data_IF_956982689336
#
_entry.id   IF_956982689336
#
_cell.length_a   1.000
_cell.length_b   1.000
_cell.length_c   1.000
_cell.angle_alpha   90.00
_cell.angle_beta   90.00
_cell.angle_gamma   90.00
#
_symmetry.space_group_name_H-M   'P 1'
#
loop_
_entity.id
_entity.type
_entity.pdbx_description
1 polymer ?
#
# COMPACT_ATOMS: atom_id res chain seq x y z
N UNK A 1 -3.01 5.85 -9.87
CA UNK A 1 -2.49 4.70 -8.51
C UNK A 1 -0.70 4.93 -9.24
N UNK A 2 -0.33 4.48 -8.61
CA UNK A 2 0.90 4.11 -8.61
C UNK A 2 1.57 2.84 -8.22
N UNK A 3 2.42 1.79 -9.03
CA UNK A 3 3.29 0.71 -8.36
C UNK A 3 4.86 1.09 -8.24
N UNK A 4 4.70 1.46 -7.31
CA UNK A 4 6.43 2.28 -6.45
C UNK A 4 7.57 0.86 -5.97
N UNK A 5 7.46 0.55 -7.70
CA UNK A 5 8.73 -0.55 -7.47
C UNK A 5 10.52 0.34 -7.71
N UNK A 6 10.71 1.66 -7.54
CA UNK A 6 11.42 2.27 -7.01
C UNK A 6 11.71 2.32 -5.65
N UNK A 7 10.83 2.48 -4.77
CA UNK A 7 10.66 1.98 -3.62
C UNK A 7 11.25 0.72 -2.95
N UNK A 8 10.17 -0.06 -3.52
CA UNK A 8 11.01 -1.52 -3.24
C UNK A 8 12.18 -1.99 -3.55
N UNK A 9 13.46 -1.34 -4.13
CA UNK A 9 14.90 -1.62 -4.01
C UNK A 9 14.95 -0.78 -2.88
N UNK A 10 14.54 -0.07 -1.98
CA UNK A 10 15.38 0.42 -0.79
C UNK A 10 15.90 -0.53 0.36
N UNK A 11 15.22 -1.70 0.27
CA UNK A 11 14.53 -2.51 1.13
C UNK A 11 15.51 -4.11 0.56
N UNK A 12 15.60 -4.98 1.18
CA UNK A 12 16.09 -6.45 0.07
C UNK A 12 14.91 -6.71 -0.72
N UNK A 13 15.16 -7.01 -1.92
CA UNK A 13 14.61 -7.64 -2.73
C UNK A 13 15.37 -8.50 -3.84
N UNK A 14 14.75 -9.47 -4.95
CA UNK A 14 15.39 -10.19 -5.35
C UNK A 14 14.84 -9.98 -6.85
N UNK A 15 16.22 -9.45 -7.20
CA UNK A 15 16.35 -9.35 -8.62
C UNK A 15 15.46 -9.89 -9.57
N UNK A 16 15.07 -11.21 -9.58
CA UNK A 16 14.91 -12.24 -10.60
C UNK A 16 13.22 -12.62 -10.57
N UNK A 17 12.18 -11.73 -9.13
CA UNK A 17 11.24 -11.53 -9.20
C UNK A 17 10.20 -10.55 -9.31
N UNK A 18 11.60 -8.82 -9.25
CA UNK A 18 10.81 -7.86 -8.88
C UNK A 18 9.75 -7.42 -10.31
N UNK A 19 9.96 -7.93 -11.31
CA UNK A 19 9.09 -7.09 -12.55
C UNK A 19 8.27 -8.21 -12.39
N UNK A 20 7.83 -9.23 -11.67
CA UNK A 20 6.91 -10.20 -11.88
C UNK A 20 5.69 -9.57 -10.85
N UNK A 21 6.68 -9.33 -9.78
CA UNK A 21 6.16 -8.81 -8.75
C UNK A 21 5.39 -7.47 -8.61
N UNK A 22 5.94 -6.46 -9.31
CA UNK A 22 5.30 -5.11 -10.17
C UNK A 22 4.33 -5.40 -10.81
N UNK A 23 4.10 -6.14 -11.74
CA UNK A 23 2.84 -6.92 -12.89
C UNK A 23 1.60 -7.04 -11.70
N UNK A 24 2.31 -8.28 -11.37
CA UNK A 24 0.98 -9.23 -10.19
C UNK A 24 0.56 -7.86 -9.38
N UNK A 25 1.35 -6.74 -8.90
CA UNK A 25 0.96 -5.66 -7.97
C UNK A 25 -0.34 -4.79 -8.90
N UNK A 26 0.01 -4.57 -10.14
CA UNK A 26 -1.06 -3.80 -11.24
C UNK A 26 -2.42 -5.21 -11.62
N UNK A 27 -1.83 -5.94 -11.34
CA UNK A 27 -3.12 -7.12 -11.60
C UNK A 27 -4.19 -7.08 -10.63
N UNK A 28 -3.22 -7.25 -9.11
CA UNK A 28 -4.26 -6.71 -8.06
C UNK A 28 -5.23 -5.65 -7.65
N UNK A 29 -4.37 -5.03 -8.28
CA UNK A 29 -4.95 -2.91 -8.59
C UNK A 29 -6.22 -3.28 -9.48
N UNK A 30 -6.15 -3.39 -10.48
CA UNK A 30 -6.65 -3.77 -11.91
C UNK A 30 -8.19 -5.14 -11.13
N UNK A 31 -7.80 -6.11 -10.80
CA UNK A 31 -8.78 -6.97 -10.06
C UNK A 31 -9.36 -6.51 -9.16
N UNK A 32 -9.11 -5.70 -8.88
CA UNK A 32 -9.84 -4.75 -7.51
C UNK A 32 -10.43 -4.00 -7.91
N UNK A 33 -11.03 -3.28 -8.98
CA UNK A 33 -11.87 -2.32 -9.33
C UNK A 33 -10.69 -1.45 -9.82
N UNK A 34 -9.60 -1.05 -9.92
CA UNK A 34 -8.72 0.35 -10.45
C UNK A 34 -9.37 0.31 -12.08
N UNK A 35 -9.90 1.64 -12.33
CA UNK A 35 -10.02 1.63 -13.81
C UNK A 35 -9.67 2.72 -14.24
N UNK A 36 -8.92 1.69 -15.14
CA UNK A 36 -7.86 2.80 -16.44
C UNK A 36 -8.40 4.03 -17.17
N UNK A 37 -9.74 3.65 -17.52
CA UNK A 37 -10.53 4.77 -18.05
C UNK A 37 -11.09 5.99 -16.70
N UNK A 38 -10.88 5.83 -15.84
CA UNK A 38 -10.92 6.76 -14.87
C UNK A 38 -9.56 7.08 -13.65
N UNK A 39 -8.76 6.34 -14.09
CA UNK A 39 -7.64 6.64 -13.09
C UNK A 39 -6.46 6.24 -13.89
N UNK A 40 -5.67 7.22 -14.11
CA UNK A 40 -4.27 6.97 -14.61
C UNK A 40 -3.32 5.49 -13.51
N UNK A 41 -3.18 4.31 -14.42
CA UNK A 41 -2.27 3.20 -13.43
C UNK A 41 -1.15 3.03 -14.22
N UNK A 42 0.03 3.57 -13.35
CA UNK A 42 1.42 3.20 -14.15
C UNK A 42 2.77 2.42 -12.93
N UNK A 43 3.61 2.40 -13.73
CA UNK A 43 4.56 1.36 -12.97
C UNK A 43 5.75 3.06 -12.88
N UNK A 44 6.28 3.65 -11.42
CA UNK A 44 6.86 4.10 -10.83
C UNK A 44 8.23 4.45 -11.80
N UNK A 45 8.86 3.14 -12.03
CA UNK A 45 10.06 3.13 -13.13
C UNK A 45 9.99 3.46 -14.33
N UNK A 46 8.72 3.77 -14.65
CA UNK A 46 8.23 4.02 -16.33
C UNK A 46 8.41 5.81 -16.16
N UNK A 47 7.89 6.36 -15.28
CA UNK A 47 8.56 7.87 -15.17
C UNK A 47 9.79 7.91 -14.49
N UNK A 48 10.78 8.35 -15.46
CA UNK A 48 12.20 8.96 -14.62
C UNK A 48 12.30 9.57 -14.22
N UNK A 49 11.13 10.94 -14.16
CA UNK A 49 10.94 12.09 -13.44
C UNK A 49 10.99 12.12 -12.14
N UNK A 50 10.48 10.94 -11.02
CA UNK A 50 10.27 10.57 -10.00
C UNK A 50 11.85 10.36 -9.58
N UNK A 51 12.67 10.03 -10.02
CA UNK A 51 13.84 9.82 -9.42
C UNK A 51 14.83 11.14 -10.05
N UNK A 52 14.69 12.09 -10.60
CA UNK A 52 14.92 13.23 -11.08
C UNK A 52 14.44 14.11 -9.96
N UNK A 53 13.31 14.52 -9.82
CA UNK A 53 12.77 15.36 -8.87
C UNK A 53 13.20 14.38 -7.48
N UNK A 54 13.00 13.91 -7.28
CA UNK A 54 13.68 13.51 -5.79
C UNK A 54 15.22 13.49 -5.82
N UNK A 55 16.42 13.27 -6.63
CA UNK A 55 17.34 14.37 -6.98
C UNK A 55 17.44 15.80 -6.27
N UNK A 56 16.60 16.56 -6.84
CA UNK A 56 16.43 17.75 -6.39
C UNK A 56 16.12 18.31 -5.05
N UNK A 57 14.94 17.57 -4.89
CA UNK A 57 14.10 17.76 -3.48
C UNK A 57 15.60 17.27 -2.04
N UNK A 58 16.08 16.68 -3.00
CA UNK A 58 17.19 16.42 -2.02
C UNK A 58 18.10 17.00 -1.45
N UNK A 59 18.20 17.84 -2.28
CA UNK A 59 19.30 19.32 -1.69
C UNK A 59 18.88 20.59 -0.71
N UNK A 60 17.92 20.78 -0.54
CA UNK A 60 17.12 21.11 0.19
C UNK A 60 15.94 20.21 1.29
N UNK A 61 16.46 19.00 1.74
CA UNK A 61 16.05 18.00 2.25
C UNK A 61 17.07 18.40 3.61
N UNK A 62 16.78 18.46 4.88
CA UNK A 62 18.14 18.57 5.89
C UNK A 62 18.24 16.98 6.55
N UNK A 63 19.46 16.50 6.48
CA UNK A 63 19.69 15.60 6.97
C UNK A 63 18.88 15.06 8.33
N UNK A 64 18.99 15.65 9.59
CA UNK A 64 18.36 15.66 10.63
C UNK A 64 17.31 15.52 10.70
N UNK A 65 16.58 16.00 9.59
CA UNK A 65 14.81 15.52 9.57
C UNK A 65 14.63 14.28 9.27
N UNK A 66 15.89 13.82 7.99
CA UNK A 66 15.34 12.50 8.14
C UNK A 66 15.73 11.44 9.00
N UNK A 67 17.05 11.66 9.46
CA UNK A 67 17.30 10.92 10.75
C UNK A 67 16.34 10.78 12.12
N UNK A 68 15.91 11.70 12.20
CA UNK A 68 14.01 11.51 13.30
C UNK A 68 13.09 10.99 12.86
N UNK A 69 12.94 10.78 11.87
CA UNK A 69 11.75 10.03 11.04
C UNK A 69 11.78 8.23 11.88
N UNK A 70 10.39 7.88 12.49
CA UNK A 70 10.23 7.12 12.94
C UNK A 70 10.73 6.00 12.03
N UNK A 71 10.17 5.43 11.37
CA UNK A 71 10.23 4.72 9.85
C UNK A 71 12.22 4.47 10.17
N UNK A 72 12.39 5.25 9.38
CA UNK A 72 14.09 5.26 9.44
C UNK A 72 14.73 4.30 10.59
N UNK A 73 14.51 5.12 11.84
CA UNK A 73 15.05 4.61 13.34
C UNK A 73 14.69 2.81 13.40
N UNK A 74 13.32 3.02 13.08
CA UNK A 74 13.04 1.23 13.08
C UNK A 74 13.54 -0.26 12.63
N UNK A 75 13.80 0.79 11.05
CA UNK A 75 13.82 -0.08 9.81
C UNK A 75 15.72 -0.14 10.18
N UNK A 76 16.50 1.46 10.46
CA UNK A 76 18.07 1.40 10.53
C UNK A 76 18.35 0.26 11.74
N UNK A 77 17.91 -0.25 12.75
CA UNK A 77 18.12 -0.70 13.72
C UNK A 77 18.31 -2.28 13.38
N UNK A 78 17.76 -3.05 12.24
CA UNK A 78 17.75 -4.21 11.77
C UNK A 78 18.72 -4.43 10.86
N UNK A 79 19.26 -3.79 9.91
CA UNK A 79 20.72 -3.78 8.98
C UNK A 79 22.18 -3.04 10.37
N UNK A 80 23.38 -4.24 9.82
CA UNK A 80 24.81 -3.57 9.82
C UNK A 80 25.33 -2.63 9.40
N UNK A 81 24.44 -1.87 7.95
CA UNK A 81 24.75 -1.27 7.17
C UNK A 81 23.53 -0.58 6.84
N UNK A 82 23.27 0.37 7.13
CA UNK A 82 21.84 1.20 6.33
C UNK A 82 22.26 2.19 5.07
N UNK A 83 21.60 1.54 3.90
CA UNK A 83 21.92 1.98 3.01
C UNK A 83 21.16 3.76 2.33
N UNK A 84 21.67 4.40 1.78
CA UNK A 84 21.33 6.10 1.69
C UNK A 84 20.20 6.02 1.00
N UNK A 85 19.46 4.73 0.44
CA UNK A 85 18.37 4.97 -0.30
C UNK A 85 17.47 4.37 1.06
N UNK A 86 17.16 3.94 2.21
CA UNK A 86 16.35 3.68 3.24
C UNK A 86 16.55 5.44 3.90
N UNK A 87 17.52 6.43 3.92
CA UNK A 87 17.38 7.96 4.38
C UNK A 87 16.45 8.48 3.71
N UNK A 88 16.66 8.34 1.94
CA UNK A 88 16.30 8.72 1.41
C UNK A 88 14.82 8.48 0.80
N UNK A 89 14.67 7.14 0.73
CA UNK A 89 12.88 6.79 -0.06
C UNK A 89 11.71 7.95 0.61
N UNK A 90 11.57 8.61 1.90
CA UNK A 90 10.60 9.60 2.44
C UNK A 90 10.51 10.89 1.07
N UNK A 91 12.28 11.29 0.75
CA UNK A 91 12.14 12.12 -0.80
C UNK A 91 11.69 11.82 -1.55
N UNK A 92 11.81 10.92 -2.18
CA UNK A 92 11.12 9.86 -3.82
C UNK A 92 9.91 9.77 -3.65
N UNK A 93 9.70 9.84 -1.91
CA UNK A 93 7.68 9.71 -1.93
C UNK A 93 6.98 11.23 -2.30
N UNK A 94 8.24 12.17 -1.52
CA UNK A 94 7.80 13.59 -1.91
C UNK A 94 7.80 13.55 -3.35
N UNK A 95 8.42 13.24 -4.32
CA UNK A 95 8.59 13.65 -5.80
C UNK A 95 7.36 13.00 -6.02
N UNK A 96 7.09 11.75 -5.76
CA UNK A 96 6.23 10.80 -6.11
C UNK A 96 4.49 11.78 -6.35
N UNK A 97 4.29 12.52 -5.22
CA UNK A 97 3.12 13.27 -4.85
C UNK A 97 3.53 14.63 -5.63
N UNK A 98 4.47 15.43 -5.11
CA UNK A 98 4.65 16.25 -5.66
C UNK A 98 4.57 16.88 -7.42
N UNK A 99 5.32 15.85 -8.31
CA UNK A 99 5.58 15.73 -9.55
C UNK A 99 4.07 15.84 -10.04
N UNK A 100 3.30 15.43 -9.77
CA UNK A 100 1.34 15.56 -10.35
C UNK A 100 1.09 16.77 -9.82
N UNK A 101 1.46 17.50 -8.56
CA UNK A 101 0.88 18.55 -8.22
C UNK A 101 -0.22 18.23 -7.19
N UNK A 102 -0.45 16.76 -7.05
CA UNK A 102 -1.70 16.52 -5.85
C UNK A 102 -2.05 17.72 -4.61
N UNK A 103 -3.13 17.67 -4.44
CA UNK A 103 -3.64 18.49 -3.38
C UNK A 103 -4.30 17.86 -2.11
N UNK A 104 -4.43 16.16 -2.59
CA UNK A 104 -4.80 15.36 -1.29
C UNK A 104 -4.07 14.29 -1.72
N UNK A 105 -3.77 13.19 -0.63
CA UNK A 105 -3.12 11.88 -0.77
C UNK A 105 -3.48 10.87 0.69
N UNK A 106 -4.25 9.89 -0.13
CA UNK A 106 -5.15 9.39 1.24
C UNK A 106 -3.86 8.68 2.28
N UNK A 107 -3.97 8.40 2.80
CA UNK A 107 -2.49 7.86 3.97
C UNK A 107 -2.94 7.16 5.31
N UNK A 108 -2.54 6.63 5.40
CA UNK A 108 -2.96 5.61 6.88
C UNK A 108 -1.95 6.47 7.99
N UNK A 109 -2.15 6.04 9.01
CA UNK A 109 -1.95 7.01 10.64
C UNK A 109 0.02 6.86 10.56
N UNK A 110 0.42 5.32 10.21
CA UNK A 110 1.88 5.31 10.05
C UNK A 110 2.24 6.24 9.08
N UNK A 111 1.67 6.62 7.79
CA UNK A 111 2.40 7.38 6.51
C UNK A 111 2.39 9.31 6.87
N UNK A 112 1.75 9.83 7.93
CA UNK A 112 1.73 10.80 8.62
C UNK A 112 3.07 11.73 8.81
N UNK A 113 3.94 11.34 9.02
CA UNK A 113 5.83 11.74 9.09
C UNK A 113 6.15 11.88 7.68
N UNK A 114 5.84 11.23 6.94
CA UNK A 114 6.36 11.16 5.39
C UNK A 114 5.28 12.19 4.68
N UNK A 115 4.17 12.33 4.83
CA UNK A 115 3.63 13.76 3.93
C UNK A 115 3.54 14.88 4.97
N UNK A 116 3.68 14.90 6.14
CA UNK A 116 4.97 16.31 6.19
C UNK A 116 6.18 16.79 5.88
N UNK A 117 6.78 15.56 5.90
CA UNK A 117 8.34 16.13 4.93
C UNK A 117 8.13 16.22 3.73
N UNK A 118 6.88 15.86 2.90
CA UNK A 118 6.62 16.33 1.52
C UNK A 118 5.82 18.02 1.60
N UNK A 119 5.29 18.26 2.35
CA UNK A 119 4.61 19.80 2.86
C UNK A 119 5.68 20.72 2.81
N UNK A 120 6.81 20.23 3.55
CA UNK A 120 7.86 20.60 4.18
C UNK A 120 8.87 21.24 2.88
N UNK A 121 8.98 20.02 2.35
CA UNK A 121 10.00 19.83 1.09
C UNK A 121 8.86 20.86 -0.15
N UNK A 122 7.71 20.80 -0.06
CA UNK A 122 7.30 22.03 -0.93
C UNK A 122 7.25 23.35 -0.46
N UNK A 123 6.90 23.67 0.67
CA UNK A 123 7.03 25.13 1.19
C UNK A 123 8.76 25.23 1.30
N UNK A 124 9.22 24.84 1.11
CA UNK A 124 10.75 25.43 0.77
C UNK A 124 11.31 25.36 -0.47
N UNK A 125 11.26 24.50 -1.57
CA UNK A 125 10.95 24.56 -2.62
C UNK A 125 10.60 25.79 -3.38
N UNK A 126 9.57 26.36 -2.61
CA UNK A 126 8.18 27.13 -3.21
C UNK A 126 9.33 28.26 -2.50
N UNK A 127 9.48 28.34 -1.11
CA UNK A 127 10.04 29.66 -0.74
C UNK A 127 11.83 29.80 -1.79
N UNK A 128 12.39 29.38 -2.08
CA UNK A 128 13.73 29.64 -2.76
C UNK A 128 13.50 29.62 -4.13
N UNK A 129 12.43 28.85 -4.95
CA UNK A 129 12.27 28.45 -6.33
C UNK A 129 11.36 29.09 -6.91
N UNK A 130 10.14 29.84 -6.17
CA UNK A 130 8.98 29.76 -6.86
C UNK A 130 9.22 31.27 -6.85
N UNK A 131 8.65 31.80 -8.03
CA UNK A 131 8.15 33.53 -8.03
C UNK A 131 7.68 34.10 -6.56
N UNK A 132 7.86 35.25 -6.06
CA UNK A 132 7.44 35.56 -4.62
C UNK A 132 5.45 35.87 -5.05
N UNK A 133 5.10 34.94 -3.78
CA UNK A 133 3.79 35.43 -3.63
C UNK A 133 3.03 33.84 -4.69
N UNK A 134 3.79 32.88 -5.15
CA UNK A 134 3.43 31.76 -6.18
C UNK A 134 3.54 30.92 -5.44
N UNK A 135 2.71 29.54 -5.32
CA UNK A 135 2.82 28.11 -4.44
C UNK A 135 2.53 27.20 -5.28
N UNK A 136 3.90 27.40 -6.44
CA UNK A 136 3.81 26.47 -7.15
C UNK A 136 3.38 24.76 -6.86
N UNK A 137 4.59 24.31 -5.94
CA UNK A 137 3.90 23.13 -5.16
C UNK A 137 2.42 23.33 -4.10
N UNK A 138 1.85 22.51 -4.52
CA UNK A 138 0.41 22.68 -3.45
C UNK A 138 1.15 21.68 -1.72
N UNK A 139 0.67 22.21 -0.75
CA UNK A 139 0.67 21.65 0.48
C UNK A 139 -0.12 20.19 0.62
N UNK A 140 0.17 18.58 0.05
CA UNK A 140 -0.94 18.07 0.10
C UNK A 140 -1.67 17.68 1.15
N UNK A 141 -3.19 17.30 1.04
CA UNK A 141 -3.93 17.40 2.47
C UNK A 141 -4.14 15.57 3.03
N UNK A 142 -3.82 15.35 4.09
CA UNK A 142 -4.06 13.62 4.47
C UNK A 142 -5.75 13.70 4.38
N UNK A 143 -6.23 12.53 3.05
CA UNK A 143 -7.16 12.02 3.48
C UNK A 143 -7.09 10.36 4.27
N UNK A 144 -7.36 10.30 5.60
CA UNK A 144 -7.49 9.81 6.48
C UNK A 144 -8.25 8.73 5.70
N UNK A 145 -8.41 7.25 6.26
CA UNK A 145 -9.74 6.14 5.87
C UNK A 145 -9.16 5.85 6.99
N UNK A 146 -10.85 5.92 7.28
CA UNK A 146 -11.50 4.86 8.49
C UNK A 146 -10.88 3.93 8.24
N UNK A 147 -10.46 2.90 7.53
CA UNK A 147 -10.23 1.66 7.25
C UNK A 147 -9.58 0.79 8.79
N UNK A 148 -9.89 0.54 9.66
CA UNK A 148 -9.01 -0.13 10.72
C UNK A 148 -7.98 -1.25 10.38
N UNK A 149 -6.80 -1.01 10.61
CA UNK A 149 -5.36 -2.06 10.88
C UNK A 149 -6.47 -3.38 10.96
N UNK A 150 -6.40 -4.11 9.57
CA UNK A 150 -6.60 -5.29 9.58
C UNK A 150 -5.52 -6.11 10.44
N UNK A 151 -5.72 -6.75 11.68
CA UNK A 151 -5.17 -7.79 12.66
C UNK A 151 -4.93 -9.26 11.87
N UNK A 152 -3.35 -9.64 11.81
CA UNK A 152 -3.57 -10.84 11.20
C UNK A 152 -3.85 -11.72 11.86
N UNK A 153 -3.69 -13.33 10.94
CA UNK A 153 -3.96 -14.41 11.40
C UNK A 153 -3.15 -14.92 12.44
N UNK A 154 -2.06 -14.58 12.73
CA UNK A 154 -1.45 -14.93 14.31
C UNK A 154 -2.28 -13.73 15.75
N UNK A 155 -3.69 -13.10 15.41
CA UNK A 155 -3.80 -11.97 16.31
C UNK A 155 -3.51 -11.35 17.23
N UNK A 156 -2.10 -11.16 16.65
CA UNK A 156 -1.24 -10.26 17.27
C UNK A 156 -1.11 -8.93 16.68
N UNK A 157 -0.29 -9.09 15.61
CA UNK A 157 0.42 -8.29 14.46
C UNK A 157 0.33 -7.82 13.48
N UNK A 158 -0.37 -6.70 12.96
CA UNK A 158 -0.71 -6.38 11.50
C UNK A 158 -0.87 -7.51 10.62
N UNK A 159 -1.12 -7.50 9.86
CA UNK A 159 -1.54 -8.55 8.79
C UNK A 159 -0.46 -7.94 7.40
N UNK A 160 0.86 -8.76 7.59
CA UNK A 160 1.97 -8.90 7.04
C UNK A 160 2.67 -9.58 6.41
N UNK A 161 3.25 -9.66 4.68
CA UNK A 161 3.56 -10.95 4.04
C UNK A 161 4.80 -11.08 4.54
N UNK A 162 5.42 -10.14 5.36
CA UNK A 162 6.84 -11.05 5.93
C UNK A 162 6.42 -11.74 7.57
N UNK A 163 5.61 -11.50 7.75
CA UNK A 163 5.32 -12.38 8.85
C UNK A 163 4.13 -13.50 8.71
N UNK A 164 4.04 -14.20 7.36
CA UNK A 164 3.33 -14.98 6.92
C UNK A 164 1.75 -14.89 7.19
N UNK A 165 1.53 -13.92 8.00
CA UNK A 165 -0.22 -14.03 8.71
C UNK A 165 -0.90 -13.13 7.72
N UNK A 166 -0.94 -13.38 6.45
CA UNK A 166 -1.60 -13.09 5.90
C UNK A 166 -2.53 -14.15 4.99
N UNK A 167 -4.12 -13.43 4.32
CA UNK A 167 -4.25 -14.12 3.20
C UNK A 167 -4.65 -12.99 2.04
N UNK A 168 -4.37 -13.36 1.18
CA UNK A 168 -4.09 -13.13 -0.59
C UNK A 168 -5.58 -12.76 -0.87
N UNK A 169 -5.74 -11.39 -1.33
CA UNK A 169 -7.67 -11.08 -2.11
C UNK A 169 -7.20 -11.89 -3.68
N UNK A 170 -6.46 -12.67 -3.90
CA UNK A 170 -6.51 -12.95 -5.19
C UNK A 170 -6.72 -14.78 -5.31
N UNK A 171 -6.73 -15.23 -3.81
CA UNK A 171 -6.03 -16.94 -3.32
C UNK A 171 -7.57 -17.38 -3.38
N UNK A 172 -6.86 -18.91 -3.52
CA UNK A 172 -8.16 -20.02 -3.98
C UNK A 172 -8.95 -20.14 -2.72
N UNK A 173 -10.24 -20.47 -3.08
CA UNK A 173 -10.98 -21.50 -1.17
C UNK A 173 -9.95 -22.17 -0.76
N UNK A 174 -8.87 -22.73 -1.68
CA UNK A 174 -7.96 -23.93 -0.50
C UNK A 174 -6.81 -23.35 0.22
N UNK A 175 -6.25 -22.16 -0.56
CA UNK A 175 -5.35 -21.26 -0.17
C UNK A 175 -5.56 -20.31 1.00
N UNK A 176 -6.87 -19.63 0.90
CA UNK A 176 -7.40 -19.39 2.16
C UNK A 176 -7.59 -20.13 3.32
N UNK A 177 -8.48 -21.24 2.94
CA UNK A 177 -8.77 -22.50 4.12
C UNK A 177 -7.44 -22.77 4.13
N UNK A 178 -6.73 -23.30 3.32
CA UNK A 178 -5.00 -23.64 4.68
C UNK A 178 -4.42 -22.78 5.28
N UNK A 179 -4.71 -21.32 5.00
CA UNK A 179 -3.95 -20.25 6.22
C UNK A 179 -5.06 -19.64 7.01
N UNK A 180 -6.17 -20.10 7.02
CA UNK A 180 -7.49 -19.86 8.07
C UNK A 180 -7.53 -20.93 8.98
N UNK A 181 -7.31 -22.05 8.55
CA UNK A 181 -7.40 -23.19 9.58
C UNK A 181 -6.36 -22.60 10.68
N UNK A 182 -5.03 -22.77 10.89
CA UNK A 182 -4.10 -22.92 11.89
C UNK A 182 -4.35 -21.31 12.16
N UNK A 183 -4.68 -20.39 11.82
CA UNK A 183 -5.09 -18.88 12.49
C UNK A 183 -5.70 -18.78 14.14
N UNK A 184 -5.11 -17.99 14.54
CA UNK A 184 -5.28 -18.11 15.81
C UNK A 184 -6.89 -17.65 16.92
N UNK A 185 -6.99 -17.99 17.59
CA UNK A 185 -8.84 -17.44 18.32
C UNK A 185 -8.59 -17.46 19.57
N UNK A 186 -9.43 -17.25 20.40
CA UNK A 186 -9.43 -17.03 21.23
C UNK A 186 -9.05 -18.56 22.28
N UNK A 187 -7.40 -17.72 23.15
CA UNK A 187 -6.66 -18.85 23.63
C UNK A 187 -7.37 -19.63 24.99
N UNK A 188 -8.58 -18.99 25.71
CA UNK A 188 -9.46 -19.10 26.68
C UNK A 188 -10.20 -20.51 26.29
N UNK A 189 -10.52 -20.38 25.12
CA UNK A 189 -10.95 -21.78 24.43
C UNK A 189 -10.31 -22.77 24.18
N UNK A 190 -10.28 -23.70 25.07
CA UNK A 190 -8.91 -25.05 25.17
C UNK A 190 -9.99 -26.09 24.55
N UNK A 191 -10.96 -26.85 24.90
CA UNK A 191 -11.97 -27.52 24.13
C UNK A 191 -13.32 -26.63 22.68
N UNK A 192 -13.77 -27.76 23.05
CA UNK A 192 -15.29 -27.69 22.05
C UNK A 192 -16.04 -27.30 22.81
N UNK A 193 -16.25 -27.59 24.00
CA UNK A 193 -17.32 -27.41 25.00
C UNK A 193 -17.18 -25.96 26.01
N UNK A 194 -15.69 -25.79 26.04
CA UNK A 194 -15.61 -24.14 26.29
C UNK A 194 -16.25 -22.82 25.42
N UNK A 195 -16.86 -22.18 25.99
CA UNK A 195 -17.62 -21.03 25.24
C UNK A 195 -16.59 -19.98 25.50
N UNK A 196 -16.96 -19.56 24.43
CA UNK A 196 -16.07 -18.53 24.01
C UNK A 196 -16.08 -17.39 23.77
N UNK A 197 -15.23 -16.18 23.62
CA UNK A 197 -15.47 -14.26 23.83
C UNK A 197 -15.38 -13.96 22.41
N UNK A 198 -16.17 -13.93 21.56
CA UNK A 198 -16.18 -12.98 20.11
C UNK A 198 -15.48 -11.73 20.12
N UNK A 199 -15.87 -10.86 21.08
CA UNK A 199 -14.93 -9.51 20.66
C UNK A 199 -13.69 -9.55 21.03
N UNK A 200 -13.06 -10.68 21.77
CA UNK A 200 -11.67 -10.51 21.76
C UNK A 200 -11.11 -11.45 20.69
N UNK A 201 -11.75 -12.25 19.52
CA UNK A 201 -11.72 -12.65 18.64
C UNK A 201 -10.87 -12.80 17.59
N UNK A 202 -9.96 -12.77 16.77
CA UNK A 202 -9.61 -11.90 15.38
C UNK A 202 -10.55 -12.55 14.18
N UNK A 203 -10.93 -14.00 14.53
CA UNK A 203 -11.55 -14.63 13.33
C UNK A 203 -13.14 -13.90 13.94
N UNK A 204 -13.59 -13.44 14.67
CA UNK A 204 -14.65 -12.96 15.03
C UNK A 204 -14.89 -11.26 14.14
N UNK A 205 -13.61 -10.58 14.38
CA UNK A 205 -13.58 -9.53 13.60
C UNK A 205 -13.67 -9.83 12.07
N UNK A 206 -13.15 -10.79 11.96
CA UNK A 206 -12.99 -10.95 10.48
C UNK A 206 -14.14 -11.02 9.17
N UNK A 207 -14.92 -11.95 10.63
CA UNK A 207 -16.25 -12.22 9.69
C UNK A 207 -17.43 -10.99 9.73
N UNK A 208 -17.05 -9.68 10.70
CA UNK A 208 -17.57 -8.44 9.74
C UNK A 208 -17.26 -7.67 8.56
N UNK A 209 -16.66 -8.25 7.94
CA UNK A 209 -16.13 -7.71 7.02
C UNK A 209 -16.46 -9.11 5.74
N UNK A 210 -16.72 -9.80 6.12
CA UNK A 210 -16.72 -10.87 5.10
C UNK A 210 -17.82 -11.90 4.95
N UNK A 211 -19.34 -11.87 5.85
CA UNK A 211 -20.37 -12.27 6.25
C UNK A 211 -21.23 -11.48 6.27
N UNK A 212 -22.38 -11.44 5.72
CA UNK A 212 -23.83 -10.68 6.28
C UNK A 212 -23.95 -11.19 7.78
N UNK A 213 -25.28 -9.79 8.19
CA UNK A 213 -25.14 -9.60 9.51
C UNK A 213 -25.85 -10.59 10.23
N UNK A 214 -26.65 -11.19 9.49
CA UNK A 214 -26.99 -13.05 10.09
C UNK A 214 -26.37 -13.93 10.51
N UNK A 215 -25.29 -13.77 9.53
CA UNK A 215 -24.20 -15.11 10.28
C UNK A 215 -23.14 -14.72 11.02
N UNK A 216 -22.86 -13.49 10.98
CA UNK A 216 -22.34 -12.60 12.74
C UNK A 216 -23.23 -12.92 13.62
N UNK A 217 -24.00 -12.81 13.97
CA UNK A 217 -24.59 -12.81 14.63
C UNK A 217 -25.28 -14.45 15.37
N UNK A 218 -24.95 -15.43 14.47
CA UNK A 218 -25.15 -16.79 14.63
C UNK A 218 -23.76 -17.48 15.10
N UNK A 219 -22.70 -16.44 13.84
CA UNK A 219 -21.43 -16.63 14.74
C UNK A 219 -21.09 -16.25 16.31
N UNK A 220 -21.94 -15.49 16.74
CA UNK A 220 -21.51 -14.72 17.89
C UNK A 220 -22.33 -15.71 18.95
N UNK A 221 -23.48 -16.21 18.55
CA UNK A 221 -24.43 -17.53 19.27
C UNK A 221 -23.57 -18.44 19.95
N UNK A 222 -23.14 -18.97 18.72
CA UNK A 222 -23.04 -20.25 18.12
C UNK A 222 -21.31 -20.85 19.97
N UNK A 223 -20.06 -19.37 19.42
CA UNK A 223 -19.70 -19.01 20.04
C UNK A 223 -19.54 -18.78 21.99
N UNK A 224 -20.14 -18.19 21.92
CA UNK A 224 -20.59 -17.92 23.23
C UNK A 224 -21.00 -19.12 24.42
N UNK A 225 -22.28 -19.72 23.24
CA UNK A 225 -23.31 -21.02 23.91
C UNK A 225 -22.34 -22.63 23.54
N UNK A 226 -20.66 -22.49 23.37
CA UNK A 226 -20.34 -23.48 22.70
C UNK A 226 -20.97 -24.44 21.92
N UNK A 227 -21.53 -23.82 21.16
CA UNK A 227 -22.47 -24.75 19.94
C UNK A 227 -22.14 -25.39 18.99
N UNK A 228 -20.40 -24.52 18.27
CA UNK A 228 -19.83 -25.25 17.69
C UNK A 228 -18.24 -24.97 17.97
N UNK A 229 -17.63 -25.61 17.56
CA UNK A 229 -15.79 -25.34 17.38
C UNK A 229 -15.11 -24.54 16.85
N UNK A 230 -14.11 -24.19 17.31
CA UNK A 230 -13.59 -22.77 16.15
C UNK A 230 -13.34 -23.25 15.09
N UNK A 231 -13.32 -24.58 14.62
CA UNK A 231 -13.00 -24.91 13.30
C UNK A 231 -13.96 -24.58 11.97
N UNK A 232 -15.00 -24.81 13.25
CA UNK A 232 -16.32 -24.78 11.98
C UNK A 232 -17.08 -22.99 12.15
N UNK A 233 -16.81 -22.14 13.21
CA UNK A 233 -16.45 -20.95 13.30
C UNK A 233 -15.75 -20.24 11.20
N UNK A 234 -14.58 -21.21 11.18
CA UNK A 234 -13.27 -20.70 10.39
C UNK A 234 -14.34 -21.15 8.75
N UNK A 235 -14.45 -22.08 9.01
CA UNK A 235 -15.36 -22.80 7.75
C UNK A 235 -16.18 -21.78 7.48
N UNK A 236 -16.78 -21.42 7.95
CA UNK A 236 -18.07 -20.43 7.21
C UNK A 236 -17.01 -19.30 7.03
N UNK A 237 -16.41 -18.74 7.64
CA UNK A 237 -15.10 -17.69 7.44
C UNK A 237 -14.68 -17.74 5.84
N UNK A 238 -14.51 -18.93 6.19
CA UNK A 238 -13.48 -19.09 4.27
C UNK A 238 -14.64 -19.20 3.75
N UNK A 239 -16.11 -19.54 3.88
CA UNK A 239 -16.90 -19.74 2.83
C UNK A 239 -17.32 -18.26 2.42
N UNK A 240 -17.33 -17.26 3.51
CA UNK A 240 -17.53 -16.10 3.00
C UNK A 240 -16.50 -14.87 2.45
N UNK A 241 -15.60 -15.14 3.01
CA UNK A 241 -14.28 -14.68 2.64
C UNK A 241 -14.25 -15.31 1.12
N UNK A 242 -13.98 -16.69 0.48
CA UNK A 242 -14.20 -16.90 -1.06
C UNK A 242 -14.78 -15.97 -1.70
N UNK A 243 -16.39 -16.09 -1.28
CA UNK A 243 -17.16 -15.41 -1.84
C UNK A 243 -16.92 -14.11 -1.86
N UNK A 244 -16.68 -13.12 -1.39
CA UNK A 244 -16.44 -11.75 -1.50
C UNK A 244 -15.35 -11.73 -2.34
N UNK A 245 -14.34 -12.74 -2.63
CA UNK A 245 -13.05 -12.46 -3.47
C UNK A 245 -13.15 -12.83 -4.70
N UNK A 246 -14.55 -13.81 -5.22
CA UNK A 246 -14.24 -14.36 -6.01
C UNK A 246 -14.36 -13.52 -6.98
N UNK A 247 -14.94 -12.49 -7.12
CA UNK A 247 -15.01 -11.34 -8.83
C UNK A 247 -13.73 -10.83 -8.89
N UNK A 248 -12.82 -10.42 -7.69
CA UNK A 248 -11.62 -9.72 -7.42
C UNK A 248 -10.70 -11.33 -8.20
N UNK A 249 -10.65 -12.26 -7.72
CA UNK A 249 -10.05 -13.49 -7.92
C UNK A 249 -10.29 -13.71 -9.49
N UNK A 250 -11.44 -13.76 -9.86
CA UNK A 250 -11.95 -14.12 -11.45
C UNK A 250 -11.10 -13.06 -12.27
N UNK A 251 -11.27 -11.59 -12.38
CA UNK A 251 -10.91 -10.91 -12.92
C UNK A 251 -9.21 -10.42 -13.32
N UNK A 252 -8.54 -11.13 -11.76
CA UNK A 252 -7.31 -11.44 -11.71
C UNK A 252 -7.35 -12.75 -12.62
N UNK A 253 -7.52 -14.09 -12.53
CA UNK A 253 -7.26 -14.65 -13.80
C UNK A 253 -7.89 -14.35 -15.21
N UNK A 254 -8.39 -13.78 -15.56
CA UNK A 254 -8.49 -13.27 -16.85
C UNK A 254 -7.36 -12.06 -17.12
N UNK A 255 -7.10 -11.71 -16.12
CA UNK A 255 -6.05 -10.33 -16.62
C UNK A 255 -4.40 -11.05 -16.46
N UNK A 256 -4.41 -12.15 -16.24
CA UNK A 256 -3.39 -13.11 -16.05
C UNK A 256 -3.20 -13.78 -17.85
N UNK A 257 -4.39 -13.96 -17.66
CA UNK A 257 -4.32 -14.64 -19.20
C UNK A 257 -4.16 -13.99 -20.51
N UNK A 258 -4.27 -12.83 -19.92
CA UNK A 258 -4.32 -11.32 -20.85
C UNK A 258 -2.94 -10.29 -20.83
N UNK A 259 -1.96 -10.94 -20.64
CA UNK A 259 -0.63 -10.30 -20.34
C UNK A 259 -0.30 -8.97 -20.78
N UNK A 260 -0.29 -8.85 -22.02
CA UNK A 260 -0.17 -7.63 -23.19
C UNK A 260 -1.16 -6.70 -22.42
N UNK A 261 -2.64 -7.17 -22.66
CA UNK A 261 -3.67 -6.20 -22.10
C UNK A 261 -3.04 -5.07 -21.18
N UNK A 262 -2.50 -6.19 -19.96
CA UNK A 262 -2.07 -5.71 -18.68
C UNK A 262 -0.64 -4.61 -18.72
N UNK A 263 -0.15 -4.92 -19.99
CA UNK A 263 0.94 -4.20 -20.70
C UNK A 263 0.85 -2.90 -21.19
N UNK A 264 -0.62 -2.66 -22.11
CA UNK A 264 -0.68 -1.46 -22.57
C UNK A 264 -1.56 -0.69 -21.34
N UNK A 265 -2.11 -1.05 -20.95
CA UNK A 265 -2.92 -0.16 -19.49
C UNK A 265 -1.88 0.39 -18.55
N UNK A 266 -0.47 -0.23 -18.25
CA UNK A 266 0.42 -0.06 -17.96
C UNK A 266 1.40 1.19 -19.05
N UNK A 267 1.27 0.95 -20.29
CA UNK A 267 1.95 1.74 -21.09
C UNK A 267 1.24 3.47 -21.35
N UNK A 268 0.22 3.43 -21.43
CA UNK A 268 -0.87 4.17 -21.26
C UNK A 268 -0.76 5.12 -20.12
N UNK A 269 -1.04 4.65 -19.03
CA UNK A 269 -0.92 5.07 -18.14
C UNK A 269 0.74 5.71 -17.65
N UNK A 270 1.65 5.36 -18.22
CA UNK A 270 2.83 5.88 -17.69
C UNK A 270 3.20 6.86 -18.73
N UNK A 271 2.66 6.68 -20.55
CA UNK A 271 2.67 8.11 -21.01
C UNK A 271 1.91 9.66 -20.30
N UNK A 272 0.73 8.79 -20.23
CA UNK A 272 -0.20 9.77 -19.52
C UNK A 272 0.77 10.37 -18.48
N UNK A 273 1.21 10.15 -17.51
CA UNK A 273 1.91 10.13 -16.30
C UNK A 273 3.41 10.77 -16.77
N UNK A 274 3.73 10.49 -17.68
CA UNK A 274 5.09 10.86 -18.30
C UNK A 274 5.25 12.08 -18.72
N UNK A 275 3.57 12.77 -19.72
CA UNK A 275 2.97 14.05 -19.87
C UNK A 275 3.11 14.92 -18.90
N UNK A 276 2.63 15.01 -18.01
CA UNK A 276 2.58 16.01 -16.93
C UNK A 276 3.50 15.69 -15.84
N UNK A 277 4.36 15.15 -15.67
CA UNK A 277 5.53 14.93 -14.71
C UNK A 277 6.42 15.72 -15.73
N UNK A 278 6.69 15.56 -16.85
CA UNK A 278 7.16 16.28 -18.22
C UNK A 278 7.42 17.75 -18.23
N UNK A 279 5.83 18.47 -18.13
CA UNK A 279 5.41 19.58 -17.94
C UNK A 279 5.79 20.21 -16.07
N UNK A 280 5.72 19.47 -15.12
CA UNK A 280 6.26 20.12 -13.97
C UNK A 280 7.29 20.08 -13.75
N UNK A 281 8.54 18.71 -14.36
CA UNK A 281 9.88 19.17 -14.23
C UNK A 281 10.87 20.57 -15.21
N UNK A 282 9.30 20.36 -16.24
CA UNK A 282 10.74 21.59 -17.30
C UNK A 282 10.19 23.35 -16.39
N UNK A 283 8.90 23.34 -15.96
CA UNK A 283 8.95 24.38 -14.89
C UNK A 283 9.83 24.24 -13.88
N UNK A 284 10.07 23.27 -13.14
CA UNK A 284 11.18 23.07 -12.19
C UNK A 284 12.62 23.26 -12.20
N UNK A 285 13.06 23.00 -13.46
CA UNK A 285 14.11 22.89 -14.20
C UNK A 285 14.42 24.38 -14.39
N UNK A 286 13.43 24.66 -15.01
CA UNK A 286 13.16 26.59 -15.94
C UNK A 286 13.99 27.55 -14.26
N UNK A 287 12.96 27.34 -12.95
CA UNK A 287 12.89 28.19 -11.69
C UNK A 287 14.12 27.76 -11.19
N UNK A 288 14.72 26.66 -11.54
CA UNK A 288 16.25 26.26 -10.28
C UNK A 288 17.49 26.68 -11.49
N UNK A 289 16.93 27.48 -12.36
CA UNK A 289 18.16 28.03 -13.51
C UNK A 289 18.71 27.02 -13.94
N UNK A 290 18.81 26.16 -14.34
CA UNK A 290 19.10 24.41 -14.84
C UNK A 290 19.06 25.46 -16.32
N UNK A 291 20.14 24.62 -17.44
CA UNK A 291 20.51 25.59 -18.58
C UNK A 291 19.72 24.52 -19.83
N UNK A 292 18.79 25.36 -20.39
CA UNK A 292 17.64 24.31 -21.38
C UNK A 292 18.28 23.25 -22.49
N UNK A 293 17.86 22.55 -22.92
CA UNK A 293 17.69 21.63 -23.88
C UNK A 293 18.11 22.47 -25.18
N UNK A 294 18.64 22.71 -26.65
CA UNK A 294 18.70 23.62 -27.33
C UNK A 294 18.04 22.57 -28.33
#
# INVERSE_FOLDING_TARGET
>A
YCVVDQHAITGRYDVATLAERTREMAISLLAAGVDPERSVLFVQSHVPQHATLAWLLTTIAPLGELERMTQYKDKSQRVESVPAGLLSYPILMAADILLYRADAVPVGEDQTQHLELTRELARRWNAEFAPTGEQFFPEPQPILTGARRIVGLDGQAKMSKSLGNTIGVTESPEQIWQKLRPAMTDPARVTKADPGTPEICNIYALHRHFSPEATVAEVASNCRSAGWGCIDCKKVLATGMAGVLAPIRERSLELRAAPDRVREVLGDGAATARKQAGETMRMVSDRMGFLPEG
#
